data_IF_209147042541
#
_entry.id   IF_209147042541
#
_cell.length_a   1.000
_cell.length_b   1.000
_cell.length_c   1.000
_cell.angle_alpha   90.00
_cell.angle_beta   90.00
_cell.angle_gamma   90.00
#
_symmetry.space_group_name_H-M   'P 1'
#
loop_
_entity.id
_entity.type
_entity.pdbx_description
1 polymer ?
#
# COMPACT_ATOMS: atom_id res chain seq x y z
N UNK A 1 53.51 31.57 20.84
CA UNK A 1 52.93 31.98 19.50
C UNK A 1 53.08 30.83 18.60
N UNK A 2 52.45 30.96 17.95
CA UNK A 2 52.30 29.28 16.76
C UNK A 2 51.04 27.96 17.59
N UNK A 3 49.69 28.53 17.04
CA UNK A 3 49.37 28.31 15.99
C UNK A 3 48.54 26.37 16.33
N UNK A 4 47.24 26.37 16.29
CA UNK A 4 46.76 25.39 15.71
C UNK A 4 46.47 24.43 14.70
N UNK A 5 46.23 23.32 14.84
CA UNK A 5 45.45 22.78 13.41
C UNK A 5 44.87 21.51 13.96
N UNK A 6 43.86 21.42 14.01
CA UNK A 6 42.66 20.27 13.74
C UNK A 6 42.09 20.03 12.26
N UNK A 7 42.47 19.32 12.10
CA UNK A 7 41.79 18.33 10.96
C UNK A 7 41.44 17.45 11.34
N UNK A 8 40.00 17.84 10.96
CA UNK A 8 38.31 16.64 11.01
C UNK A 8 38.57 16.02 9.76
N UNK A 9 38.26 14.50 10.28
CA UNK A 9 37.55 13.77 8.57
C UNK A 9 36.14 13.66 9.11
N UNK A 10 35.55 14.12 8.20
CA UNK A 10 33.66 13.92 7.48
C UNK A 10 33.65 12.40 7.65
N UNK A 11 32.92 12.47 9.00
CA UNK A 11 31.50 10.94 9.00
C UNK A 11 30.99 10.74 7.49
N UNK A 12 31.36 9.95 6.02
CA UNK A 12 30.74 9.95 5.69
C UNK A 12 28.92 9.17 6.14
N UNK A 13 28.11 10.47 6.19
CA UNK A 13 26.43 9.91 5.87
C UNK A 13 26.31 9.38 4.79
N UNK A 14 25.72 7.92 5.31
CA UNK A 14 24.83 6.99 4.76
C UNK A 14 23.81 8.17 4.51
N UNK A 15 23.66 7.96 3.50
CA UNK A 15 21.88 8.34 3.06
C UNK A 15 21.05 7.17 3.07
N UNK A 16 20.34 6.78 4.08
CA UNK A 16 19.33 5.79 3.75
C UNK A 16 18.10 5.97 3.20
N UNK A 17 18.32 5.42 1.65
CA UNK A 17 17.35 5.45 0.97
C UNK A 17 16.00 5.10 1.65
N UNK A 18 14.94 5.74 1.59
CA UNK A 18 13.41 5.44 2.15
C UNK A 18 13.45 3.61 1.83
N UNK A 19 12.84 3.53 3.07
CA UNK A 19 12.31 1.61 3.17
C UNK A 19 11.21 1.62 1.80
N UNK A 20 11.28 0.66 1.05
CA UNK A 20 10.12 0.66 0.53
C UNK A 20 9.19 0.35 0.78
N UNK A 21 8.24 0.76 0.53
CA UNK A 21 6.45 -0.02 1.44
C UNK A 21 6.23 -1.24 1.49
N UNK A 22 6.29 -1.78 3.16
CA UNK A 22 6.43 -3.45 3.35
C UNK A 22 4.80 -3.98 2.64
N UNK A 23 4.58 -4.88 2.16
CA UNK A 23 4.02 -5.94 1.85
C UNK A 23 3.35 -6.56 3.42
N UNK A 24 2.17 -6.34 3.31
CA UNK A 24 1.34 -6.40 4.65
C UNK A 24 0.46 -7.74 4.23
N UNK A 25 -0.32 -8.91 4.91
CA UNK A 25 -0.46 -9.90 4.61
C UNK A 25 -1.47 -10.49 5.82
N UNK A 26 -2.80 -10.43 5.69
CA UNK A 26 -3.93 -11.14 6.27
C UNK A 26 -4.44 -11.79 5.61
N UNK A 27 -4.65 -13.12 6.75
CA UNK A 27 -5.78 -14.23 6.39
C UNK A 27 -6.45 -14.56 7.17
N UNK A 28 -7.85 -14.20 6.60
CA UNK A 28 -9.24 -14.63 7.17
C UNK A 28 -10.04 -15.33 6.81
N UNK A 29 -11.18 -16.33 7.51
CA UNK A 29 -11.99 -16.87 6.35
C UNK A 29 -11.75 -17.12 5.02
N UNK A 30 -10.47 -18.48 5.57
CA UNK A 30 -9.74 -19.60 4.26
C UNK A 30 -9.61 -18.69 3.25
N UNK A 31 -9.02 -17.12 3.57
CA UNK A 31 -8.37 -16.21 2.13
C UNK A 31 -7.42 -15.48 2.76
N UNK A 32 -6.03 -15.47 2.09
CA UNK A 32 -5.28 -14.19 2.37
C UNK A 32 -5.34 -13.65 1.24
N UNK A 33 -4.94 -12.09 1.89
CA UNK A 33 -4.21 -10.79 1.17
C UNK A 33 -3.17 -10.45 1.23
N UNK A 34 -2.69 -10.01 0.36
CA UNK A 34 -0.95 -9.64 0.21
C UNK A 34 -1.26 -7.89 -0.05
N UNK A 35 -1.18 -6.95 -0.08
CA UNK A 35 -0.97 -5.64 -0.14
C UNK A 35 0.50 -4.95 -0.42
N UNK A 36 0.92 -4.28 -1.29
CA UNK A 36 1.92 -3.83 -1.00
C UNK A 36 2.00 -2.29 -1.45
N UNK A 37 1.57 -0.85 -0.81
CA UNK A 37 2.17 0.17 -1.62
C UNK A 37 3.39 0.39 -2.58
N UNK A 38 2.61 0.43 -4.12
CA UNK A 38 3.69 1.34 -4.47
C UNK A 38 4.61 2.38 -4.33
N UNK A 39 5.44 2.91 -4.66
CA UNK A 39 6.41 4.10 -4.71
C UNK A 39 5.50 5.35 -4.93
N UNK A 40 5.43 6.23 -4.38
CA UNK A 40 4.72 7.38 -4.59
C UNK A 40 5.77 8.30 -5.98
N UNK A 41 5.48 8.28 -6.79
CA UNK A 41 6.50 8.98 -8.14
C UNK A 41 5.78 10.22 -7.96
N UNK A 42 6.56 11.89 -7.75
CA UNK A 42 6.76 12.89 -7.96
C UNK A 42 5.49 13.06 -9.29
N UNK A 43 4.42 14.01 -9.22
CA UNK A 43 3.66 14.15 -10.61
C UNK A 43 3.14 13.18 -10.82
N UNK A 44 2.60 12.42 -10.28
CA UNK A 44 1.91 11.18 -11.06
C UNK A 44 0.51 11.35 -10.51
N UNK A 45 -0.56 11.15 -11.44
CA UNK A 45 -1.87 11.20 -11.19
C UNK A 45 -2.41 10.13 -10.18
N UNK A 46 -1.76 9.05 -10.30
CA UNK A 46 -2.21 8.02 -9.43
C UNK A 46 -1.58 7.61 -8.32
N UNK A 47 -1.89 6.93 -7.42
CA UNK A 47 -0.83 6.04 -6.11
C UNK A 47 -1.47 4.51 -6.18
N UNK A 48 -0.69 3.85 -6.95
CA UNK A 48 -0.81 2.30 -6.67
C UNK A 48 -0.87 1.21 -6.00
N UNK A 49 -1.72 0.29 -5.44
CA UNK A 49 -1.23 -1.32 -4.42
C UNK A 49 -1.76 -2.26 -5.45
N UNK A 50 -0.32 -2.64 -4.92
CA UNK A 50 -0.21 -4.30 -5.54
C UNK A 50 -0.77 -5.23 -4.65
N UNK A 51 -1.84 -5.91 -5.57
CA UNK A 51 -2.91 -6.82 -4.31
C UNK A 51 -2.74 -8.59 -4.95
N UNK A 52 -2.70 -9.28 -3.97
CA UNK A 52 -2.63 -10.81 -4.24
C UNK A 52 -4.05 -11.29 -3.33
N UNK A 53 -5.06 -11.84 -3.69
CA UNK A 53 -5.64 -12.65 -2.86
C UNK A 53 -5.74 -14.52 -3.39
N UNK A 54 -5.45 -14.79 -2.39
CA UNK A 54 -5.78 -16.43 -2.91
C UNK A 54 -6.08 -17.25 -1.45
N UNK A 55 -6.66 -18.21 -2.19
CA UNK A 55 -7.53 -19.14 -1.06
C UNK A 55 -7.66 -20.82 -1.85
N UNK A 56 -7.85 -21.75 -1.23
CA UNK A 56 -8.12 -23.04 -1.19
C UNK A 56 -9.55 -23.35 -1.07
N UNK A 57 -10.46 -22.42 -0.44
CA UNK A 57 -12.08 -22.70 -0.24
C UNK A 57 -12.87 -22.52 -0.80
N UNK A 58 -12.94 -21.24 -1.41
CA UNK A 58 -14.03 -20.65 -2.16
C UNK A 58 -13.29 -19.86 -3.95
N UNK A 59 -14.00 -19.72 -4.62
CA UNK A 59 -14.06 -18.50 -5.52
C UNK A 59 -13.41 -16.96 -5.23
N UNK A 60 -12.70 -16.25 -5.94
CA UNK A 60 -12.51 -15.13 -5.30
C UNK A 60 -13.00 -13.92 -6.72
N UNK A 61 -14.67 -14.09 -6.22
CA UNK A 61 -15.54 -13.11 -6.64
C UNK A 61 -15.32 -11.48 -6.66
N UNK A 62 -14.19 -10.77 -5.58
CA UNK A 62 -14.64 -9.62 -4.82
C UNK A 62 -14.40 -8.75 -6.17
N UNK A 63 -15.17 -7.41 -6.08
CA UNK A 63 -15.06 -6.43 -7.20
C UNK A 63 -14.41 -5.55 -6.10
N UNK A 64 -12.77 -5.30 -6.11
CA UNK A 64 -12.09 -4.38 -5.23
C UNK A 64 -11.88 -2.92 -5.21
N UNK A 65 -12.51 -2.55 -6.52
CA UNK A 65 -12.97 -0.95 -7.17
C UNK A 65 -14.34 -0.82 -6.46
N UNK A 66 -15.00 -1.31 -6.34
CA UNK A 66 -16.25 -1.12 -5.23
C UNK A 66 -15.93 -0.95 -3.48
N UNK A 67 -15.53 -2.23 -3.06
CA UNK A 67 -15.01 -2.72 -1.77
C UNK A 67 -13.95 -2.32 -1.23
N UNK A 68 -12.82 -1.57 -1.87
CA UNK A 68 -11.75 -0.74 -1.17
C UNK A 68 -11.94 0.37 -1.24
N UNK A 69 -11.00 0.85 -0.15
CA UNK A 69 -11.09 2.13 0.60
C UNK A 69 -9.95 2.77 0.94
N UNK A 70 -8.75 3.83 0.22
CA UNK A 70 -8.18 4.60 0.96
C UNK A 70 -8.22 5.55 1.53
N UNK A 71 -7.49 5.53 3.32
CA UNK A 71 -7.88 6.39 4.47
C UNK A 71 -6.98 7.16 4.37
N UNK A 72 -6.75 8.28 4.36
CA UNK A 72 -5.75 9.08 5.02
C UNK A 72 -5.32 9.46 6.29
N UNK A 73 -4.53 9.83 6.78
CA UNK A 73 -4.09 10.36 8.04
C UNK A 73 -5.15 11.55 8.45
N UNK A 74 -5.19 12.42 7.81
CA UNK A 74 -6.00 14.12 7.78
C UNK A 74 -7.60 13.29 7.64
N UNK A 75 -8.12 12.07 7.26
CA UNK A 75 -9.17 11.98 7.56
C UNK A 75 -9.79 11.67 5.90
N UNK A 76 -9.87 11.62 4.87
CA UNK A 76 -10.27 11.71 3.80
C UNK A 76 -10.38 10.22 3.66
N UNK A 77 -11.29 9.79 2.35
CA UNK A 77 -11.46 8.47 2.45
C UNK A 77 -11.72 8.14 0.24
N UNK A 78 -10.65 7.43 -0.21
CA UNK A 78 -10.80 7.71 -1.24
C UNK A 78 -11.18 6.36 -2.17
N UNK A 79 -11.98 6.13 -3.12
CA UNK A 79 -12.34 5.00 -3.90
C UNK A 79 -11.54 4.85 -4.86
N UNK A 80 -10.90 3.68 -4.99
CA UNK A 80 -10.12 2.99 -6.35
C UNK A 80 -10.74 3.76 -7.56
N UNK A 81 -10.05 4.27 -8.66
CA UNK A 81 -10.24 4.18 -9.79
C UNK A 81 -10.10 3.24 -10.88
N UNK A 82 -9.58 2.20 -10.93
CA UNK A 82 -9.22 1.14 -11.48
C UNK A 82 -8.66 -0.11 -11.19
N UNK A 83 -8.70 -1.21 -11.42
CA UNK A 83 -8.61 -2.45 -11.57
C UNK A 83 -7.58 -2.89 -12.55
N UNK A 84 -6.21 -3.13 -12.58
CA UNK A 84 -5.17 -3.73 -13.62
C UNK A 84 -5.03 -5.02 -13.03
N UNK A 85 -5.24 -6.27 -13.83
CA UNK A 85 -5.17 -7.53 -13.21
C UNK A 85 -6.45 -8.71 -13.50
N UNK A 86 -6.03 -9.70 -13.11
CA UNK A 86 -6.95 -11.15 -12.88
C UNK A 86 -8.26 -10.58 -12.94
N UNK A 87 -9.31 -10.93 -13.37
CA UNK A 87 -10.51 -10.59 -13.04
C UNK A 87 -11.50 -11.57 -12.00
N UNK A 88 -12.66 -11.38 -11.80
CA UNK A 88 -13.10 -12.23 -10.61
C UNK A 88 -12.88 -13.52 -11.00
N UNK A 89 -12.92 -14.30 -9.87
CA UNK A 89 -13.07 -15.85 -10.04
C UNK A 89 -11.87 -16.39 -9.84
N UNK A 90 -12.15 -17.61 -9.94
CA UNK A 90 -10.86 -18.63 -9.49
C UNK A 90 -9.94 -18.85 -8.20
N UNK A 91 -8.81 -19.30 -7.64
CA UNK A 91 -8.51 -19.41 -6.12
C UNK A 91 -7.31 -18.94 -6.24
N UNK A 92 -6.49 -18.07 -7.24
CA UNK A 92 -5.28 -16.96 -7.46
C UNK A 92 -6.00 -15.94 -7.82
N UNK A 93 -5.69 -14.89 -7.26
CA UNK A 93 -5.66 -13.59 -8.14
C UNK A 93 -4.86 -12.51 -8.19
N UNK A 94 -4.45 -11.58 -8.93
CA UNK A 94 -3.25 -10.42 -8.75
C UNK A 94 -3.33 -9.80 -9.43
N UNK A 95 -3.32 -8.08 -8.76
CA UNK A 95 -3.34 -7.32 -9.98
C UNK A 95 -2.73 -5.28 -8.88
N UNK A 96 -2.67 -4.71 -9.71
CA UNK A 96 -2.76 -3.39 -9.07
C UNK A 96 -4.20 -2.63 -9.25
N UNK A 97 -4.59 -2.21 -8.31
CA UNK A 97 -5.38 -1.18 -7.75
C UNK A 97 -5.12 0.22 -7.54
N UNK A 98 -5.49 0.83 -8.59
CA UNK A 98 -5.24 2.35 -8.61
C UNK A 98 -6.09 3.46 -7.80
N UNK A 99 -5.67 4.07 -7.50
CA UNK A 99 -6.13 5.38 -6.65
C UNK A 99 -5.79 6.62 -7.61
N UNK A 100 -6.50 7.64 -7.61
CA UNK A 100 -5.90 9.14 -7.30
C UNK A 100 -5.10 9.44 -6.55
N UNK A 101 -4.09 9.79 -6.98
CA UNK A 101 -2.90 10.73 -6.01
C UNK A 101 -3.61 11.17 -4.88
N UNK A 102 -3.85 10.95 -3.68
CA UNK A 102 -4.22 11.99 -2.45
C UNK A 102 -3.02 13.62 -2.69
N UNK A 103 -3.83 14.89 -2.80
CA UNK A 103 -2.92 15.74 -2.52
C UNK A 103 -3.52 16.82 -1.46
N UNK A 104 -2.97 17.00 -0.15
CA UNK A 104 -1.65 16.91 0.12
C UNK A 104 -1.55 15.06 0.25
N UNK A 105 -0.39 14.62 -0.12
CA UNK A 105 0.45 13.58 0.11
C UNK A 105 -0.01 13.15 1.60
N UNK A 106 -0.05 11.86 2.11
CA UNK A 106 -0.40 11.64 3.22
C UNK A 106 0.91 10.94 3.99
N UNK A 107 1.24 11.44 5.22
CA UNK A 107 2.44 10.92 6.32
C UNK A 107 2.25 9.55 6.56
N UNK A 108 0.39 8.98 6.98
CA UNK A 108 0.14 7.52 7.33
C UNK A 108 -1.09 7.72 6.63
N UNK A 109 -1.43 5.96 6.25
CA UNK A 109 -2.53 6.08 5.25
C UNK A 109 -3.16 4.38 5.72
N UNK A 110 -4.24 4.15 5.36
CA UNK A 110 -4.71 2.51 5.54
C UNK A 110 -5.57 2.21 4.08
N UNK A 111 -5.48 1.16 3.84
CA UNK A 111 -6.90 0.44 3.25
C UNK A 111 -7.00 -0.51 3.67
N UNK A 112 -8.57 -0.43 3.81
CA UNK A 112 -9.53 -1.04 4.33
C UNK A 112 -10.06 -1.51 2.94
N UNK A 113 -10.15 -3.09 2.88
CA UNK A 113 -10.82 -4.43 2.11
C UNK A 113 -11.84 -4.82 2.75
N UNK A 114 -13.07 -4.43 1.96
CA UNK A 114 -14.34 -5.37 2.49
C UNK A 114 -14.49 -6.67 1.40
N UNK A 115 -15.01 -7.28 2.03
CA UNK A 115 -14.82 -8.86 1.13
C UNK A 115 -16.38 -9.52 1.16
N UNK A 116 -16.34 -10.32 0.32
CA UNK A 116 -17.91 -10.82 0.47
C UNK A 116 -18.28 -11.88 1.01
N UNK A 117 -19.34 -12.33 2.27
CA UNK A 117 -19.00 -12.94 3.10
C UNK A 117 -18.56 -12.45 4.76
N UNK A 118 -17.16 -11.55 4.60
CA UNK A 118 -16.56 -10.69 5.86
C UNK A 118 -17.66 -9.78 6.93
N UNK A 119 -17.80 -10.28 7.82
CA UNK A 119 -18.67 -9.02 8.79
C UNK A 119 -18.18 -7.20 9.10
N UNK A 120 -16.61 -7.48 8.81
CA UNK A 120 -15.66 -6.28 9.26
C UNK A 120 -14.77 -6.38 7.81
N UNK A 121 -14.00 -5.28 7.19
CA UNK A 121 -12.80 -4.50 6.58
C UNK A 121 -11.56 -5.39 6.95
N UNK A 122 -10.63 -5.96 5.91
CA UNK A 122 -9.66 -6.23 6.64
C UNK A 122 -9.12 -5.06 6.13
N UNK A 123 -8.21 -4.12 7.17
CA UNK A 123 -7.17 -3.01 7.59
C UNK A 123 -5.85 -3.45 7.16
N UNK A 124 -4.97 -2.69 6.18
CA UNK A 124 -3.75 -2.52 6.39
C UNK A 124 -3.29 -1.33 6.48
N UNK A 125 -2.27 -1.18 7.17
CA UNK A 125 -1.81 0.83 7.81
C UNK A 125 -0.06 0.43 7.74
N UNK A 126 0.01 1.67 6.90
CA UNK A 126 1.56 2.38 6.99
C UNK A 126 1.69 3.18 7.38
N UNK A 127 2.72 3.99 8.11
CA UNK A 127 3.51 5.21 7.73
C UNK A 127 4.45 5.27 7.36
N UNK A 128 4.96 6.17 6.61
CA UNK A 128 6.00 6.56 5.92
C UNK A 128 6.95 7.59 7.29
#
# INVERSE_FOLDING_TARGET
>A
MLVLSLVGMPWASWAQAPSPPSTQSLSQDGVTLKVTPMPRVPGAATWDFKVVLETHSQALVDDLTRTATLVTDDGRSLKPTAWSGSGPGGHHREGVLHFAMPEPQPGAFELRISRAGESKARVFRWTR
#
